data_IF_495552113620
#
_entry.id   IF_495552113620
#
_cell.length_a   1.000
_cell.length_b   1.000
_cell.length_c   1.000
_cell.angle_alpha   90.00
_cell.angle_beta   90.00
_cell.angle_gamma   90.00
#
_symmetry.space_group_name_H-M   'P 1'
#
loop_
_entity.id
_entity.type
_entity.pdbx_description
1 polymer ?
#
# COMPACT_ATOMS: atom_id res chain seq x y z
N UNK A 1 14.46 -16.03 -13.06
CA UNK A 1 14.28 -15.05 -11.97
C UNK A 1 12.93 -14.68 -11.42
N UNK A 2 12.72 -15.30 -9.88
CA UNK A 2 12.03 -15.83 -9.33
C UNK A 2 10.71 -14.83 -9.14
N UNK A 3 9.54 -15.10 -9.80
CA UNK A 3 8.36 -14.46 -9.86
C UNK A 3 8.29 -14.45 -8.29
N UNK A 4 8.29 -13.44 -7.35
CA UNK A 4 8.19 -12.99 -6.14
C UNK A 4 6.50 -12.77 -6.10
N UNK A 5 5.86 -13.30 -6.24
CA UNK A 5 4.42 -12.39 -5.87
C UNK A 5 3.64 -12.53 -4.99
N UNK A 6 3.90 -11.28 -4.92
CA UNK A 6 2.98 -10.49 -4.10
C UNK A 6 1.77 -10.64 -3.21
N UNK A 7 1.24 -10.88 -2.09
CA UNK A 7 -0.05 -11.68 -2.19
C UNK A 7 -0.26 -10.44 -1.21
N UNK A 8 -1.85 -10.11 -0.89
CA UNK A 8 -2.20 -8.72 0.12
C UNK A 8 -1.58 -9.87 1.70
N UNK A 9 -1.77 -10.74 2.01
CA UNK A 9 -0.89 -11.22 3.27
C UNK A 9 0.87 -10.43 3.06
N UNK A 10 0.92 -10.37 2.64
CA UNK A 10 2.58 -9.76 2.25
C UNK A 10 2.32 -8.25 2.49
N UNK A 11 1.56 -7.84 1.38
CA UNK A 11 1.42 -6.39 2.17
C UNK A 11 1.07 -6.06 3.84
N UNK A 12 -0.18 -7.10 4.12
CA UNK A 12 -0.16 -6.76 5.37
C UNK A 12 1.34 -7.00 7.06
N UNK A 13 1.59 -7.49 6.28
CA UNK A 13 3.32 -7.97 6.80
C UNK A 13 4.15 -6.50 6.31
N UNK A 14 3.92 -6.26 5.15
CA UNK A 14 4.99 -5.06 5.36
C UNK A 14 4.24 -3.74 6.00
N UNK A 15 2.90 -3.59 6.77
CA UNK A 15 2.41 -2.69 7.32
C UNK A 15 1.16 -1.80 6.73
N UNK A 16 0.97 -2.51 5.93
CA UNK A 16 -0.99 -1.65 4.81
C UNK A 16 -1.88 -2.15 5.82
N UNK A 17 -2.71 -1.33 5.87
CA UNK A 17 -3.83 -2.22 6.74
C UNK A 17 -4.94 -2.88 5.69
N UNK A 18 -4.20 -3.69 4.98
CA UNK A 18 -5.41 -4.30 4.24
C UNK A 18 -6.78 -5.01 4.18
N UNK A 19 -6.65 -5.60 5.69
CA UNK A 19 -7.85 -6.28 6.09
C UNK A 19 -9.17 -5.18 6.89
N UNK A 20 -8.40 -3.80 6.58
CA UNK A 20 -9.49 -2.93 6.78
C UNK A 20 -10.35 -2.51 5.86
N UNK A 21 -9.47 -2.84 4.65
CA UNK A 21 -10.00 -1.83 3.29
C UNK A 21 -11.41 -2.93 2.72
N UNK A 22 -12.16 -1.96 2.32
CA UNK A 22 -13.57 -2.67 1.51
C UNK A 22 -13.23 -3.60 0.68
N UNK A 23 -13.83 -4.79 0.41
CA UNK A 23 -13.64 -5.93 -0.48
C UNK A 23 -13.21 -5.16 -2.28
N UNK A 24 -14.18 -4.41 -2.50
CA UNK A 24 -13.66 -3.41 -3.55
C UNK A 24 -12.04 -3.04 -3.69
N UNK A 25 -11.61 -2.45 -2.87
CA UNK A 25 -10.48 -1.73 -2.74
C UNK A 25 -9.37 -2.62 -2.28
N UNK A 26 -9.57 -4.17 -2.44
CA UNK A 26 -8.78 -5.44 -1.65
C UNK A 26 -8.90 -5.88 -3.40
N UNK A 27 -9.50 -5.67 -4.16
CA UNK A 27 -9.57 -6.17 -5.18
C UNK A 27 -8.55 -5.18 -6.31
N UNK A 28 -8.84 -4.33 -6.28
CA UNK A 28 -7.45 -3.15 -7.15
C UNK A 28 -6.44 -3.21 -6.53
N UNK A 29 -6.00 -4.03 -5.30
CA UNK A 29 -4.71 -4.14 -4.75
C UNK A 29 -4.48 -5.66 -5.75
N UNK A 30 -5.31 -7.06 -6.09
CA UNK A 30 -5.13 -8.34 -6.28
C UNK A 30 -5.21 -7.51 -8.13
N UNK A 31 -5.09 -6.57 -8.72
CA UNK A 31 -5.28 -6.17 -10.01
C UNK A 31 -3.94 -5.64 -10.47
N UNK A 32 -3.60 -4.95 -9.04
CA UNK A 32 -1.61 -4.71 -9.37
C UNK A 32 -0.96 -5.58 -9.44
N UNK A 33 -0.28 -4.99 -10.85
CA UNK A 33 1.29 -5.92 -11.08
C UNK A 33 2.21 -5.98 -9.73
N UNK A 34 3.22 -6.85 -10.43
CA UNK A 34 4.36 -7.07 -9.34
C UNK A 34 5.28 -5.40 -9.30
N UNK A 35 5.74 -5.21 -10.29
CA UNK A 35 5.98 -3.68 -10.30
C UNK A 35 5.66 -2.55 -9.41
N UNK A 36 4.25 -2.62 -9.85
CA UNK A 36 3.42 -1.34 -8.49
C UNK A 36 3.32 -2.02 -7.33
N UNK A 37 3.43 -3.51 -6.53
CA UNK A 37 2.93 -3.32 -5.03
C UNK A 37 4.68 -3.63 -4.71
N UNK A 38 5.50 -3.78 -5.71
CA UNK A 38 6.90 -3.73 -5.15
C UNK A 38 7.13 -1.97 -4.80
N UNK A 39 6.86 -1.44 -5.77
CA UNK A 39 6.55 0.71 -5.49
C UNK A 39 5.94 0.88 -4.49
N UNK A 40 4.96 0.41 -3.77
CA UNK A 40 4.06 0.42 -2.91
C UNK A 40 5.16 0.20 -1.60
N UNK A 41 5.39 -0.95 -1.70
CA UNK A 41 6.64 -1.65 -0.24
C UNK A 41 7.75 -0.50 -0.68
N UNK A 42 8.72 0.36 -1.62
CA UNK A 42 9.79 0.93 -1.49
C UNK A 42 9.15 2.24 -1.21
N UNK A 43 7.64 2.59 -1.74
CA UNK A 43 7.15 4.12 -0.78
C UNK A 43 6.79 3.99 0.25
N UNK A 44 6.43 2.90 0.90
CA UNK A 44 5.92 2.78 2.17
C UNK A 44 7.46 2.94 3.22
N UNK A 45 8.75 1.60 2.71
CA UNK A 45 9.88 1.84 3.62
C UNK A 45 10.39 3.56 3.72
N UNK A 46 10.18 4.22 2.86
CA UNK A 46 10.90 5.33 2.46
C UNK A 46 10.08 6.39 3.59
N UNK A 47 8.85 6.33 3.54
CA UNK A 47 7.99 6.82 4.71
C UNK A 47 8.42 6.36 5.90
N UNK A 48 8.75 5.64 6.47
CA UNK A 48 8.85 4.73 7.51
C UNK A 48 10.56 5.62 8.03
N UNK A 49 11.02 5.50 6.74
CA UNK A 49 12.90 6.10 7.33
C UNK A 49 12.57 7.50 7.35
N UNK A 50 11.67 8.37 6.79
CA UNK A 50 11.57 9.96 7.04
C UNK A 50 10.71 10.33 8.41
N UNK A 51 10.27 9.42 9.08
CA UNK A 51 10.20 9.97 10.52
C UNK A 51 8.95 10.92 10.38
N UNK A 52 7.48 10.70 11.88
CA UNK A 52 6.35 12.02 11.25
C UNK A 52 6.75 12.97 12.09
N UNK A 53 7.71 13.87 10.62
CA UNK A 53 7.50 14.64 10.86
C UNK A 53 6.37 15.99 9.98
N UNK A 54 5.42 14.76 9.60
CA UNK A 54 4.14 15.68 9.03
C UNK A 54 2.86 14.83 9.82
N UNK A 55 2.64 14.84 11.38
CA UNK A 55 1.49 14.61 12.04
C UNK A 55 0.87 15.96 12.29
N UNK A 56 0.27 16.13 11.09
CA UNK A 56 -0.93 17.22 10.75
C UNK A 56 -1.66 17.42 9.79
N UNK A 57 -1.83 16.69 8.61
CA UNK A 57 -2.94 16.74 7.75
C UNK A 57 -3.37 15.27 7.17
N UNK A 58 -4.28 14.99 8.66
CA UNK A 58 -5.68 14.01 8.44
C UNK A 58 -6.66 14.17 7.91
N UNK A 59 -6.17 14.49 6.99
CA UNK A 59 -7.66 15.03 5.34
C UNK A 59 -7.11 14.77 4.07
N UNK A 60 -6.24 13.65 3.62
CA UNK A 60 -5.98 13.46 2.35
C UNK A 60 -7.08 12.45 2.13
N UNK A 61 -8.28 12.64 1.59
CA UNK A 61 -9.23 12.35 0.91
C UNK A 61 -8.76 11.45 -0.34
N UNK A 62 -8.75 10.12 -0.33
CA UNK A 62 -8.20 9.04 -1.44
C UNK A 62 -9.48 8.87 -2.02
N UNK A 63 -10.62 9.56 -2.13
CA UNK A 63 -12.02 9.76 -2.83
C UNK A 63 -11.77 10.73 -3.98
N UNK A 64 -10.70 11.13 -4.45
CA UNK A 64 -10.91 11.86 -5.35
C UNK A 64 -10.58 11.44 -6.64
N UNK A 65 -10.45 9.97 -7.48
CA UNK A 65 -10.73 9.49 -8.62
C UNK A 65 -11.79 9.06 -9.12
N UNK A 66 -12.82 10.37 -9.56
CA UNK A 66 -14.16 9.81 -10.75
C UNK A 66 -13.46 10.25 -11.53
#
# INVERSE_FOLDING_TARGET
>A
MSEHRWTLDDLEAYGFDVSTLPVEQQEVLRDLTEAELSMLADIRARLDEVGPEVSAHSEIAGAALF
#
